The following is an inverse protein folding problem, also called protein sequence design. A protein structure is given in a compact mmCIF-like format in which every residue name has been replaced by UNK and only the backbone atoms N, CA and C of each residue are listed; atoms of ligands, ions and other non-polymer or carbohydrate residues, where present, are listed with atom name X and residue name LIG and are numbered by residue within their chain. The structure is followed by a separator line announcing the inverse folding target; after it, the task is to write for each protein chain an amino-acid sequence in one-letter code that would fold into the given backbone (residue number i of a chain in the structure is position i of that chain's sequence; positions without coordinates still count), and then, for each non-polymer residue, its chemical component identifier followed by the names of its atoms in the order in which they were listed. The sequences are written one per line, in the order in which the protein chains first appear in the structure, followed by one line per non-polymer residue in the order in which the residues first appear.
data_IF_333482325594
#
_entry.id   IF_333482325594
#
_cell.length_a   1.000
_cell.length_b   1.000
_cell.length_c   1.000
_cell.angle_alpha   90.00
_cell.angle_beta   90.00
_cell.angle_gamma   90.00
#
_symmetry.space_group_name_H-M   'P 1'
#
loop_
_entity.id
_entity.type
_entity.pdbx_description
1 polymer ?
#
# COMPACT_ATOMS: atom_id res chain seq x y z
N UNK A 1 0.54 -12.40 -15.90
CA UNK A 1 -0.68 -12.10 -14.79
C UNK A 1 0.45 -12.77 -13.42
N UNK A 2 1.45 -13.77 -14.01
CA UNK A 2 2.61 -13.68 -12.64
C UNK A 2 3.01 -12.27 -12.14
N UNK A 3 3.25 -11.69 -13.18
CA UNK A 3 4.12 -10.42 -12.42
C UNK A 3 3.21 -9.64 -12.20
N UNK A 4 1.68 -9.21 -12.34
CA UNK A 4 0.98 -8.85 -11.48
C UNK A 4 0.50 -9.18 -10.03
N UNK A 5 0.57 -10.53 -9.99
CA UNK A 5 0.11 -11.12 -8.53
C UNK A 5 1.55 -10.87 -7.73
N UNK A 6 2.78 -10.85 -8.64
CA UNK A 6 4.17 -9.98 -7.77
C UNK A 6 3.91 -8.77 -7.03
N UNK A 7 3.25 -7.37 -8.46
CA UNK A 7 3.30 -6.51 -7.86
C UNK A 7 2.47 -6.21 -6.56
N UNK A 8 1.30 -7.11 -6.63
CA UNK A 8 0.50 -7.19 -5.27
C UNK A 8 0.72 -7.61 -3.86
N UNK A 9 1.60 -8.78 -4.36
CA UNK A 9 2.40 -9.52 -3.48
C UNK A 9 3.58 -7.87 -2.38
N UNK A 10 4.31 -7.48 -3.73
CA UNK A 10 5.24 -6.26 -3.09
C UNK A 10 4.34 -5.45 -2.46
N UNK A 11 3.21 -4.83 -2.82
CA UNK A 11 2.46 -3.71 -2.26
C UNK A 11 2.07 -4.03 -1.00
N UNK A 12 1.71 -5.20 -0.64
CA UNK A 12 1.35 -6.00 0.56
C UNK A 12 2.64 -6.20 1.64
N UNK A 13 3.47 -6.49 1.36
CA UNK A 13 4.63 -6.68 1.76
C UNK A 13 5.26 -4.61 2.35
N UNK A 14 5.26 -3.82 1.43
CA UNK A 14 5.66 -2.62 2.05
C UNK A 14 4.59 -2.14 3.12
N UNK A 15 3.40 -2.23 3.26
CA UNK A 15 2.35 -1.95 3.54
C UNK A 15 2.22 -2.38 4.96
N UNK A 16 2.75 -4.09 5.22
CA UNK A 16 2.91 -4.55 6.18
C UNK A 16 4.01 -4.24 7.03
N UNK A 17 5.27 -4.14 6.00
CA UNK A 17 6.50 -3.39 6.74
C UNK A 17 6.10 -1.98 7.71
N UNK A 18 5.54 -1.42 6.38
CA UNK A 18 5.28 -0.04 7.46
C UNK A 18 4.66 0.21 8.83
N UNK A 19 3.14 -0.19 8.86
CA UNK A 19 2.96 -0.76 9.79
C UNK A 19 3.54 -1.44 11.02
N UNK A 20 4.41 -2.31 10.85
CA UNK A 20 5.32 -2.91 12.04
C UNK A 20 6.49 -1.98 12.23
N UNK A 21 6.95 -1.53 11.51
CA UNK A 21 7.80 -0.16 11.52
C UNK A 21 7.21 0.72 12.73
N UNK A 22 6.44 1.13 12.90
CA UNK A 22 5.18 2.01 13.60
C UNK A 22 4.62 0.70 14.91
N UNK A 23 4.94 -0.10 14.90
CA UNK A 23 5.23 -1.09 16.23
C UNK A 23 3.98 -1.74 16.42
N UNK A 24 3.19 -1.44 15.14
CA UNK A 24 1.64 -2.52 15.27
C UNK A 24 1.28 -3.09 15.92
N UNK A 25 0.51 -3.46 16.89
CA UNK A 25 0.50 -5.00 17.90
C UNK A 25 -0.43 -5.97 16.56
N UNK A 26 -1.52 -5.20 15.57
CA UNK A 26 -2.10 -6.36 15.01
C UNK A 26 -2.03 -5.84 13.48
N UNK A 27 -1.70 -6.09 12.78
CA UNK A 27 -2.17 -6.00 10.94
C UNK A 27 -2.46 -7.09 10.45
N UNK A 28 -4.08 -6.69 9.57
CA UNK A 28 -4.72 -7.39 9.16
C UNK A 28 -4.89 -6.80 7.43
N UNK A 29 -4.31 -7.83 6.79
CA UNK A 29 -4.71 -7.57 5.36
C UNK A 29 -5.19 -8.41 4.50
N UNK A 30 -6.40 -8.12 3.34
CA UNK A 30 -7.13 -8.63 2.86
C UNK A 30 -7.21 -8.15 1.01
N UNK A 31 -7.15 -9.43 0.32
CA UNK A 31 -6.51 -9.09 -1.10
C UNK A 31 -8.37 -9.56 -1.45
N UNK A 32 -8.60 -8.63 -2.37
CA UNK A 32 -9.90 -8.80 -3.33
C UNK A 32 -9.41 -8.84 -4.14
N UNK A 33 -9.95 -10.23 -5.44
CA UNK A 33 -9.50 -10.33 -6.76
C UNK A 33 -11.23 -10.02 -7.93
N UNK A 34 -11.31 -9.52 -8.35
CA UNK A 34 -12.17 -8.98 -9.12
C UNK A 34 -12.06 -9.14 -10.62
N UNK A 35 -12.76 -8.80 -11.82
CA UNK A 35 -12.37 -9.86 -12.68
C UNK A 35 -11.54 -7.95 -13.69
N UNK A 36 -12.05 -6.96 -12.81
CA UNK A 36 -11.72 -5.40 -13.50
C UNK A 36 -10.92 -4.86 -12.84
N UNK A 37 -10.76 -4.98 -11.21
CA UNK A 37 -9.57 -4.55 -10.23
C UNK A 37 -9.40 -5.61 -9.58
N UNK A 38 -8.38 -4.88 -8.75
CA UNK A 38 -7.69 -5.57 -7.44
C UNK A 38 -7.90 -4.88 -6.13
N UNK A 39 -8.58 -5.10 -5.19
CA UNK A 39 -8.68 -4.22 -3.61
C UNK A 39 -7.92 -4.78 -2.78
N UNK A 40 -6.89 -4.21 -2.17
CA UNK A 40 -6.05 -4.59 -0.75
C UNK A 40 -6.48 -3.75 -0.10
N UNK A 41 -7.18 -4.30 1.22
CA UNK A 41 -7.44 -3.54 2.35
C UNK A 41 -6.69 -3.66 3.59
N UNK A 42 -5.91 -2.46 4.51
CA UNK A 42 -4.72 -3.19 5.33
C UNK A 42 -5.17 -2.17 6.72
N UNK A 43 -5.22 -2.74 7.74
CA UNK A 43 -6.04 -2.29 8.82
C UNK A 43 -4.69 -2.78 10.31
N UNK A 44 -4.62 -1.48 11.05
CA UNK A 44 -3.21 -1.48 11.43
C UNK A 44 -4.10 -0.98 13.41
N UNK A 45 -3.83 -2.12 14.02
CA UNK A 45 -4.21 -1.56 15.66
C UNK A 45 -2.99 -1.20 16.27
N UNK A 46 -2.93 -0.16 17.51
CA UNK A 46 -2.35 0.51 18.72
C UNK A 46 -1.32 0.62 18.27
N UNK A 47 -0.75 1.25 17.18
CA UNK A 47 0.12 2.18 16.66
C UNK A 47 1.09 2.96 17.71
N UNK A 48 2.49 2.98 17.79
CA UNK A 48 3.04 3.95 18.19
C UNK A 48 2.98 4.74 17.18
N UNK A 49 2.63 6.40 17.93
CA UNK A 49 2.78 7.29 17.04
C UNK A 49 1.92 7.43 15.36
N UNK A 50 0.70 7.04 15.96
CA UNK A 50 -0.06 7.26 14.93
C UNK A 50 -0.40 8.35 14.14
N UNK A 51 -0.17 9.76 14.44
CA UNK A 51 -0.33 11.22 13.64
C UNK A 51 0.45 10.64 12.31
N UNK A 52 1.75 10.50 12.95
CA UNK A 52 3.08 10.10 12.54
C UNK A 52 3.14 9.23 11.49
N UNK A 53 2.60 8.01 11.37
CA UNK A 53 1.71 7.25 10.75
C UNK A 53 0.48 7.81 9.64
N UNK A 54 -0.42 8.09 10.17
CA UNK A 54 -1.33 8.84 9.22
C UNK A 54 -0.58 10.00 8.03
N UNK A 55 0.19 10.69 8.55
CA UNK A 55 1.03 11.76 8.05
C UNK A 55 1.53 11.44 6.84
N UNK A 56 2.34 10.01 6.88
CA UNK A 56 3.65 9.53 6.07
C UNK A 56 2.35 8.79 4.74
N UNK A 57 1.56 7.98 5.30
CA UNK A 57 0.43 7.20 4.46
C UNK A 57 -0.44 8.39 3.45
N UNK A 58 -0.91 9.83 4.30
CA UNK A 58 -0.87 10.60 3.32
C UNK A 58 -0.25 11.30 2.35
N UNK A 59 0.78 11.61 2.90
CA UNK A 59 1.60 11.89 1.70
C UNK A 59 2.22 10.94 0.74
N UNK A 60 2.62 9.69 0.54
CA UNK A 60 2.83 8.72 0.06
C UNK A 60 2.25 8.36 -0.86
N UNK A 61 1.05 7.61 -0.31
CA UNK A 61 -0.14 7.19 -1.16
C UNK A 61 -1.32 7.90 -1.93
N UNK A 62 -0.71 9.52 -1.72
CA UNK A 62 -1.52 10.52 -2.39
C UNK A 62 -0.86 10.57 -4.24
N UNK A 63 0.33 9.64 -4.41
CA UNK A 63 1.00 9.59 -5.23
C UNK A 63 0.15 9.37 -6.92
N UNK A 64 -0.18 10.14 -7.93
CA UNK A 64 -1.25 9.56 -9.26
C UNK A 64 -0.21 8.26 -9.35
N UNK A 65 -1.19 7.80 -10.54
CA UNK A 65 -0.24 5.98 -10.98
C UNK A 65 0.37 6.56 -11.87
N UNK A 66 1.61 6.23 -11.86
CA UNK A 66 2.43 6.58 -13.20
C UNK A 66 3.00 5.26 -13.80
N UNK A 67 2.64 4.88 -14.56
CA UNK A 67 3.13 3.58 -15.21
C UNK A 67 4.49 3.19 -16.00
N UNK A 68 4.81 4.11 -16.25
CA UNK A 68 6.76 4.14 -16.33
C UNK A 68 7.56 3.98 -15.08
N UNK A 69 7.06 4.45 -13.54
CA UNK A 69 7.82 4.61 -12.48
C UNK A 69 7.33 3.23 -12.17
N UNK A 70 6.12 2.49 -12.31
CA UNK A 70 5.87 1.27 -11.89
C UNK A 70 6.67 0.24 -12.44
N UNK A 71 6.49 0.61 -13.99
CA UNK A 71 7.39 -0.61 -14.98
C UNK A 71 8.73 -0.73 -14.31
N UNK A 72 9.42 -0.02 -13.82
CA UNK A 72 10.77 0.43 -13.42
C UNK A 72 11.23 0.12 -12.18
N UNK A 73 10.10 0.64 -10.84
CA UNK A 73 10.63 0.72 -9.68
C UNK A 73 10.02 -0.50 -8.91
N UNK A 74 9.10 -1.35 -9.54
CA UNK A 74 8.25 -2.46 -9.31
C UNK A 74 8.74 -3.61 -8.23
N UNK A 75 10.12 -3.69 -8.74
CA UNK A 75 10.96 -4.56 -8.34
C UNK A 75 12.31 -4.41 -7.28
N UNK A 76 12.45 -2.82 -7.21
CA UNK A 76 13.37 -2.62 -6.04
C UNK A 76 12.22 -2.65 -4.82
N UNK A 77 10.83 -2.34 -4.85
CA UNK A 77 10.06 -2.62 -3.39
C UNK A 77 10.00 -3.61 -2.73
N UNK A 78 10.32 -3.45 -1.55
CA UNK A 78 10.80 -4.31 -0.78
C UNK A 78 12.72 -4.67 -0.45
N UNK A 79 13.11 -3.77 -0.88
CA UNK A 79 14.36 -3.24 -0.57
C UNK A 79 14.57 -2.02 -0.38
N UNK A 80 14.13 -1.33 -0.83
CA UNK A 80 14.21 0.38 -0.21
C UNK A 80 13.95 1.40 1.23
N UNK A 81 14.12 1.48 1.90
CA UNK A 81 13.50 2.50 3.06
C UNK A 81 12.11 2.19 2.66
N UNK A 82 11.27 2.25 3.96
CA UNK A 82 10.28 2.11 4.30
C UNK A 82 9.51 3.30 3.80
N UNK A 83 9.71 4.76 3.85
CA UNK A 83 9.17 5.67 2.91
C UNK A 83 9.07 5.57 1.20
N UNK A 84 10.33 5.09 1.00
CA UNK A 84 10.39 4.93 -0.82
C UNK A 84 9.46 3.85 -1.10
N UNK A 85 9.56 3.03 -0.65
CA UNK A 85 8.85 1.72 -0.68
C UNK A 85 7.02 2.36 -0.87
N UNK A 86 6.38 2.88 0.65
CA UNK A 86 5.03 3.43 0.42
C UNK A 86 4.66 4.22 -0.88
N UNK A 87 5.62 5.16 -1.66
CA UNK A 87 5.99 6.18 -2.83
C UNK A 87 5.62 5.04 -3.89
N UNK A 88 6.73 4.40 -3.72
CA UNK A 88 6.06 3.22 -4.95
C UNK A 88 4.69 2.89 -4.97
N UNK A 89 4.40 2.10 -4.08
CA UNK A 89 2.69 1.90 -3.26
C UNK A 89 1.97 2.70 -4.20
N UNK A 90 1.99 3.71 -3.95
CA UNK A 90 1.55 4.73 -4.47
C UNK A 90 0.71 5.11 -6.12
N UNK A 91 2.25 5.02 -6.55
CA UNK A 91 2.17 4.90 -7.77
C UNK A 91 2.16 3.73 -9.05
N UNK A 92 1.30 2.43 -7.89
CA UNK A 92 0.61 1.39 -8.45
C UNK A 92 -0.34 1.29 -8.06
N UNK A 93 -0.90 2.27 -7.69
CA UNK A 93 -2.34 1.81 -7.17
C UNK A 93 -3.24 3.20 -8.17
N UNK A 94 -4.39 3.36 -8.66
CA UNK A 94 -5.66 4.15 -9.08
C UNK A 94 -6.02 4.83 -8.29
N UNK A 95 -6.55 4.40 -6.96
CA UNK A 95 -7.15 5.23 -5.85
C UNK A 95 -6.46 4.27 -4.45
N UNK A 96 -6.21 5.69 -3.47
CA UNK A 96 -5.85 5.02 -2.13
C UNK A 96 -6.93 5.90 -1.18
N UNK A 97 -7.68 4.92 0.23
CA UNK A 97 -7.74 6.05 0.59
C UNK A 97 -7.59 5.82 2.05
N UNK A 98 -7.66 6.21 3.27
CA UNK A 98 -7.03 6.29 4.49
C UNK A 98 -8.27 6.49 5.45
N UNK A 99 -8.33 5.73 6.39
CA UNK A 99 -9.71 5.87 7.61
C UNK A 99 -8.90 6.06 8.97
N UNK A 100 -8.98 6.45 9.73
CA UNK A 100 -8.28 6.45 10.87
C UNK A 100 -9.13 6.90 12.46
N UNK A 101 -8.94 6.08 13.27
CA UNK A 101 -8.95 6.71 14.55
C UNK A 101 -8.00 6.66 15.68
N UNK A 102 -8.41 7.18 16.58
CA UNK A 102 -6.99 6.87 17.93
C UNK A 102 -6.36 5.78 17.92
N UNK A 103 -7.38 4.34 17.78
CA UNK A 103 -6.50 3.48 18.31
C UNK A 103 -6.70 2.66 16.64
N UNK A 104 -6.57 2.68 15.42
CA UNK A 104 -6.87 2.02 13.64
C UNK A 104 -6.50 3.05 13.14
N UNK A 105 -5.89 2.42 11.83
CA UNK A 105 -5.68 3.39 10.85
C UNK A 105 -6.07 2.38 9.89
N UNK A 106 -7.11 2.32 8.60
CA UNK A 106 -7.63 1.60 7.56
C UNK A 106 -6.91 2.02 6.23
N UNK A 107 -6.43 1.31 5.50
CA UNK A 107 -6.10 1.94 4.19
C UNK A 107 -6.88 1.07 2.99
N UNK A 108 -7.39 1.51 2.49
CA UNK A 108 -8.20 0.58 1.08
C UNK A 108 -7.51 1.57 -0.42
N UNK A 109 -6.94 0.29 -0.76
CA UNK A 109 -5.99 0.73 -2.47
C UNK A 109 -7.20 0.02 -3.68
N UNK A 110 -7.32 0.75 -4.60
CA UNK A 110 -7.90 -0.16 -5.75
C UNK A 110 -6.97 0.51 -6.83
N UNK A 111 -6.60 -0.62 -7.39
CA UNK A 111 -5.95 -1.23 -8.53
C UNK A 111 -6.57 -1.91 -9.84
N UNK A 112 -7.13 -1.33 -10.64
CA UNK A 112 -7.67 -1.54 -11.63
C UNK A 112 -6.70 -2.57 -12.85
N UNK A 113 -7.56 -3.34 -13.49
CA UNK A 113 -6.86 -4.38 -14.52
C UNK A 113 -7.80 -3.64 -15.72
N UNK A 114 -6.61 -3.15 -16.22
CA UNK A 114 -7.22 -2.82 -18.11
C UNK A 114 -6.75 -4.05 -18.93
N UNK A 115 -7.96 -4.56 -19.49
CA UNK A 115 -7.81 -6.08 -20.90
C UNK A 115 -7.11 -4.65 -21.58
N UNK A 116 -5.81 -4.43 -21.74
CA UNK A 116 -5.14 -4.13 -23.20
C UNK A 116 -5.76 -4.70 -24.21
#
# INVERSE_FOLDING_TARGET
MKREIKKVAKMVDEITTFFLEFQAQEVKVNIFTYKDRIVITASAKKLKKSEKAVRRLKQYLSYPRAHEMEEYYWALTGESECEEGLAIVGTMVDEASIDYDDEHIDIHLTRLIGKR
#
